data_IF_133695904102
#
_entry.id   IF_133695904102
#
_cell.length_a   1.000
_cell.length_b   1.000
_cell.length_c   1.000
_cell.angle_alpha   90.00
_cell.angle_beta   90.00
_cell.angle_gamma   90.00
#
_symmetry.space_group_name_H-M   'P 1'
#
loop_
_entity.id
_entity.type
_entity.pdbx_description
1 polymer ?
#
# COMPACT_ATOMS: atom_id res chain seq x y z
N UNK A 1 -1.54 6.79 40.84
CA UNK A 1 -2.11 6.40 40.61
C UNK A 1 -2.86 6.77 39.76
N UNK A 2 -2.26 6.46 38.33
CA UNK A 2 -3.39 6.64 37.11
C UNK A 2 -4.32 5.35 37.53
N UNK A 3 -6.01 5.92 37.02
CA UNK A 3 -6.36 5.22 37.60
C UNK A 3 -6.63 4.07 35.56
N UNK A 4 -6.72 2.60 35.88
CA UNK A 4 -6.95 2.22 34.52
C UNK A 4 -7.95 2.40 33.48
N UNK A 5 -8.02 2.22 32.26
CA UNK A 5 -9.18 2.89 31.34
C UNK A 5 -10.06 1.92 31.22
N UNK A 6 -11.00 3.16 31.71
CA UNK A 6 -12.19 2.38 31.79
C UNK A 6 -13.15 3.99 31.24
N UNK A 7 -13.59 3.44 29.69
CA UNK A 7 -14.69 4.36 29.48
C UNK A 7 -15.69 4.63 30.57
N UNK A 8 -15.91 5.38 30.92
CA UNK A 8 -16.63 6.02 32.08
C UNK A 8 -17.37 7.22 31.39
N UNK A 9 -18.54 6.66 30.93
CA UNK A 9 -20.21 7.39 30.53
C UNK A 9 -20.39 8.47 31.95
N UNK A 10 -19.82 9.59 31.81
CA UNK A 10 -19.93 10.78 32.65
C UNK A 10 -21.14 11.71 32.45
N UNK A 11 -22.25 11.20 32.86
CA UNK A 11 -23.34 12.43 32.71
C UNK A 11 -22.71 13.55 33.01
N UNK A 12 -23.14 14.66 32.65
CA UNK A 12 -22.81 16.46 33.09
C UNK A 12 -21.91 16.75 33.21
N UNK A 13 -20.67 16.69 31.87
CA UNK A 13 -19.73 17.49 32.30
C UNK A 13 -19.23 18.68 31.56
N UNK A 14 -19.21 19.73 32.01
CA UNK A 14 -19.31 20.92 32.14
C UNK A 14 -17.93 20.91 31.00
N UNK A 15 -18.20 22.10 29.97
CA UNK A 15 -17.23 22.51 28.55
C UNK A 15 -16.17 23.34 29.43
N UNK A 16 -16.27 23.64 30.42
CA UNK A 16 -15.26 24.72 31.28
C UNK A 16 -15.86 24.45 32.60
N UNK A 17 -14.63 25.18 33.70
CA UNK A 17 -14.76 24.89 34.74
C UNK A 17 -13.89 26.38 35.25
N UNK A 18 -14.76 26.96 36.42
CA UNK A 18 -14.52 28.23 37.01
C UNK A 18 -13.93 27.71 38.17
N UNK A 19 -12.64 27.83 38.55
CA UNK A 19 -12.11 27.96 39.61
C UNK A 19 -11.56 28.90 40.63
N UNK A 20 -12.83 28.98 41.80
CA UNK A 20 -12.43 30.49 42.45
C UNK A 20 -11.25 29.91 43.63
N UNK A 21 -10.31 30.42 43.84
CA UNK A 21 -9.68 30.68 44.49
C UNK A 21 -9.60 32.11 46.15
N UNK A 22 -10.39 31.25 47.18
CA UNK A 22 -10.76 32.32 48.01
C UNK A 22 -9.60 32.09 49.04
N UNK A 23 -9.50 32.99 50.20
CA UNK A 23 -8.36 33.20 51.03
C UNK A 23 -8.48 31.96 52.40
N UNK A 24 -9.64 31.40 52.35
CA UNK A 24 -9.76 30.00 53.47
C UNK A 24 -9.25 29.13 53.07
N UNK A 25 -8.19 28.82 51.96
CA UNK A 25 -7.47 27.49 51.44
C UNK A 25 -6.30 26.98 52.39
N UNK A 26 -6.82 26.03 53.54
CA UNK A 26 -5.95 25.64 54.34
C UNK A 26 -5.32 24.13 53.74
N UNK A 27 -4.37 24.17 52.71
CA UNK A 27 -3.84 23.11 52.21
C UNK A 27 -4.41 21.98 51.10
N UNK A 28 -5.81 22.16 50.70
CA UNK A 28 -6.39 21.08 49.79
C UNK A 28 -5.69 21.71 48.95
N UNK A 29 -5.00 20.13 48.26
CA UNK A 29 -4.91 20.02 46.99
C UNK A 29 -5.76 19.76 45.75
N UNK A 30 -6.72 21.09 45.10
CA UNK A 30 -7.51 20.52 44.17
C UNK A 30 -6.90 19.86 42.60
N UNK A 31 -7.73 18.24 42.68
CA UNK A 31 -7.30 17.33 41.33
C UNK A 31 -8.50 17.90 39.94
N UNK A 32 -7.94 18.72 39.16
CA UNK A 32 -8.76 18.61 37.93
C UNK A 32 -8.53 17.41 37.13
N UNK A 33 -9.64 16.51 36.51
CA UNK A 33 -9.53 15.38 36.16
C UNK A 33 -9.95 15.47 34.38
N UNK A 34 -9.27 15.63 33.49
CA UNK A 34 -10.00 15.51 31.80
C UNK A 34 -10.21 14.19 31.53
N UNK A 35 -11.27 13.95 30.87
CA UNK A 35 -11.55 12.89 30.33
C UNK A 35 -11.76 13.19 28.35
N UNK A 36 -10.98 12.21 27.87
CA UNK A 36 -10.87 11.96 27.08
C UNK A 36 -11.95 11.17 26.04
N UNK A 37 -13.20 11.53 25.41
CA UNK A 37 -13.66 10.55 24.06
C UNK A 37 -13.47 10.32 23.20
N UNK A 38 -13.39 9.07 22.55
CA UNK A 38 -13.09 8.41 20.86
C UNK A 38 -14.57 8.35 20.66
N UNK A 39 -14.13 9.36 19.28
CA UNK A 39 -15.25 9.45 18.71
C UNK A 39 -15.01 8.61 16.67
N UNK A 40 -15.80 8.55 16.33
CA UNK A 40 -15.90 8.22 14.73
C UNK A 40 -15.57 9.15 13.97
N UNK A 41 -14.20 8.99 13.26
CA UNK A 41 -13.78 9.65 12.15
C UNK A 41 -13.50 9.22 10.81
N UNK A 42 -13.73 10.22 9.87
CA UNK A 42 -13.13 9.51 8.35
C UNK A 42 -11.32 9.10 8.33
N UNK A 43 -11.27 8.50 7.63
CA UNK A 43 -9.92 8.52 6.62
C UNK A 43 -9.99 8.05 5.48
N UNK A 44 -8.60 8.46 4.97
CA UNK A 44 -9.21 7.98 3.70
C UNK A 44 -7.85 7.31 3.42
N UNK A 45 -7.84 6.20 2.41
CA UNK A 45 -6.24 5.41 1.78
C UNK A 45 -6.16 5.91 0.32
N UNK A 46 -5.37 6.13 -0.02
CA UNK A 46 -4.77 6.46 -1.63
C UNK A 46 -3.44 5.41 -2.47
N UNK A 47 -4.05 5.04 -3.58
CA UNK A 47 -2.83 3.74 -4.17
C UNK A 47 -1.96 4.38 -5.22
N UNK A 48 -1.01 3.79 -5.23
CA UNK A 48 0.02 4.61 -6.07
C UNK A 48 0.85 3.40 -6.67
N UNK A 49 0.94 3.36 -8.16
CA UNK A 49 1.34 2.21 -8.66
C UNK A 49 2.64 2.48 -9.80
N UNK A 50 3.80 2.20 -9.28
CA UNK A 50 5.09 2.42 -10.16
C UNK A 50 4.81 2.26 -11.20
N UNK A 51 5.61 3.61 -12.19
CA UNK A 51 5.51 3.80 -13.44
C UNK A 51 6.26 2.82 -14.80
N UNK A 52 6.04 2.79 -15.83
CA UNK A 52 6.69 1.20 -16.34
C UNK A 52 8.66 2.07 -16.90
N UNK A 53 8.32 3.42 -16.75
CA UNK A 53 9.60 4.16 -17.67
C UNK A 53 10.38 4.68 -16.77
N UNK A 54 9.58 5.15 -15.53
CA UNK A 54 10.46 5.61 -14.40
C UNK A 54 10.47 5.00 -12.82
N UNK A 55 11.15 5.94 -12.09
CA UNK A 55 11.13 5.20 -10.69
C UNK A 55 10.00 5.69 -10.01
N UNK A 56 9.35 6.56 -10.71
CA UNK A 56 7.84 7.34 -9.74
C UNK A 56 6.70 6.77 -9.58
N UNK A 57 5.88 7.19 -9.05
CA UNK A 57 4.50 6.34 -8.82
C UNK A 57 3.16 7.44 -8.78
N UNK A 58 2.29 6.83 -9.52
CA UNK A 58 1.14 7.63 -10.51
C UNK A 58 -0.27 7.20 -9.22
N UNK A 59 -0.89 7.68 -8.82
CA UNK A 59 -2.00 7.49 -8.01
C UNK A 59 -2.90 6.83 -9.25
N UNK A 60 -3.63 6.00 -8.59
CA UNK A 60 -4.85 5.20 -9.10
C UNK A 60 -6.01 5.70 -8.01
N UNK A 61 -6.66 6.96 -9.07
CA UNK A 61 -7.98 7.80 -8.29
C UNK A 61 -8.97 6.72 -8.32
N UNK A 62 -8.71 5.63 -9.31
CA UNK A 62 -10.40 5.16 -9.28
C UNK A 62 -10.13 3.99 -7.74
N UNK A 63 -9.12 3.83 -7.22
CA UNK A 63 -8.94 2.75 -5.94
C UNK A 63 -9.22 4.03 -4.84
N UNK A 64 -9.26 5.26 -4.81
CA UNK A 64 -9.08 6.03 -3.19
C UNK A 64 -10.69 5.46 -2.11
N UNK A 65 -10.18 4.99 -1.12
CA UNK A 65 -11.44 4.51 -0.16
C UNK A 65 -11.29 5.47 0.74
N UNK A 66 -12.08 6.09 1.25
CA UNK A 66 -12.52 6.29 2.39
C UNK A 66 -13.63 5.51 3.66
N UNK A 67 -13.02 5.50 4.79
CA UNK A 67 -13.58 4.72 5.77
C UNK A 67 -13.45 5.46 6.97
N UNK A 68 -14.34 5.16 7.77
CA UNK A 68 -14.67 5.78 8.93
C UNK A 68 -14.40 4.83 10.53
N UNK A 69 -13.28 4.97 10.91
CA UNK A 69 -12.98 4.30 12.32
C UNK A 69 -13.12 4.72 13.63
N UNK A 70 -12.86 4.72 14.82
CA UNK A 70 -12.90 5.23 16.01
C UNK A 70 -11.31 6.04 16.30
N UNK A 71 -11.08 7.22 16.80
CA UNK A 71 -10.06 7.59 17.01
C UNK A 71 -8.97 6.77 17.75
N UNK A 72 -7.65 6.62 17.29
CA UNK A 72 -6.83 6.22 17.76
C UNK A 72 -6.32 4.43 17.33
N UNK A 73 -7.38 4.51 16.69
CA UNK A 73 -7.68 2.78 16.31
C UNK A 73 -5.96 2.63 15.39
N UNK A 74 -5.56 2.18 15.36
CA UNK A 74 -4.25 1.68 14.66
C UNK A 74 -4.91 0.97 13.11
N UNK A 75 -4.31 1.79 12.02
CA UNK A 75 -4.46 0.64 10.56
C UNK A 75 -3.17 0.10 10.23
N UNK A 76 -3.24 -0.91 9.71
CA UNK A 76 -2.26 -1.62 9.39
C UNK A 76 -1.94 -1.85 8.04
N UNK A 77 -0.60 -2.60 7.72
CA UNK A 77 -0.37 -2.73 6.52
C UNK A 77 -1.16 -3.67 5.65
N UNK A 78 -1.84 -4.96 6.18
CA UNK A 78 -2.79 -5.49 6.09
C UNK A 78 -4.03 -5.04 5.22
N UNK A 79 -4.82 -3.82 6.72
CA UNK A 79 -5.97 -3.25 6.30
C UNK A 79 -6.41 -2.44 4.84
N UNK A 80 -5.01 -1.88 4.33
CA UNK A 80 -5.15 -1.28 3.09
C UNK A 80 -4.62 -1.84 1.88
N UNK A 81 -5.44 -2.55 1.59
CA UNK A 81 -4.73 -2.83 0.10
C UNK A 81 -5.97 -2.42 -0.98
N UNK A 82 -4.78 -2.81 -2.47
CA UNK A 82 -5.78 -2.34 -3.47
C UNK A 82 -6.19 -4.23 -3.82
N UNK A 83 -7.69 -4.31 -4.77
CA UNK A 83 -8.07 -5.31 -5.13
C UNK A 83 -7.25 -6.30 -5.85
N UNK A 84 -7.42 -7.54 -6.07
CA UNK A 84 -6.42 -8.51 -6.75
C UNK A 84 -6.43 -7.96 -7.81
N UNK A 85 -6.91 -7.34 -8.68
CA UNK A 85 -7.14 -7.37 -10.17
C UNK A 85 -6.18 -6.32 -10.41
N UNK A 86 -6.10 -5.28 -9.39
CA UNK A 86 -5.20 -3.92 -9.53
C UNK A 86 -3.72 -4.16 -9.19
N UNK A 87 -3.52 -4.81 -8.57
CA UNK A 87 -2.25 -6.07 -7.62
C UNK A 87 -1.29 -6.71 -8.63
N UNK A 88 -1.82 -7.39 -9.58
CA UNK A 88 -1.62 -8.31 -10.70
C UNK A 88 -0.14 -7.62 -10.79
N UNK A 89 1.27 -8.47 -11.06
CA UNK A 89 2.44 -7.81 -11.39
C UNK A 89 2.90 -6.95 -10.71
N UNK A 90 2.81 -6.57 -9.08
CA UNK A 90 2.66 -5.36 -8.42
C UNK A 90 3.08 -6.28 -6.82
N UNK A 91 3.87 -5.71 -6.22
CA UNK A 91 4.72 -5.65 -5.01
C UNK A 91 3.86 -4.76 -4.08
N UNK A 92 2.98 -4.85 -3.06
CA UNK A 92 2.91 -3.95 -1.94
C UNK A 92 3.95 -3.45 -1.10
N UNK A 93 4.51 -2.09 -1.34
CA UNK A 93 5.84 -1.46 -0.39
C UNK A 93 4.91 -1.57 0.92
N UNK A 94 5.78 -1.82 2.18
CA UNK A 94 5.32 -1.94 3.54
C UNK A 94 4.90 -0.73 3.73
N UNK A 95 3.85 -0.54 4.93
CA UNK A 95 3.14 0.35 5.17
C UNK A 95 3.59 0.35 6.69
N UNK A 96 3.65 1.55 7.62
CA UNK A 96 4.02 1.54 8.98
C UNK A 96 2.56 1.71 9.77
N UNK A 97 2.25 1.13 10.75
CA UNK A 97 0.96 1.30 11.44
C UNK A 97 1.06 2.06 11.89
N UNK A 98 -0.44 3.38 12.15
CA UNK A 98 -0.84 4.65 11.88
C UNK A 98 -1.91 4.88 13.02
N UNK A 99 -1.96 5.60 13.68
CA UNK A 99 -3.44 5.85 14.97
C UNK A 99 -4.06 6.99 14.00
N UNK A 100 -5.68 6.88 13.43
CA UNK A 100 -6.68 7.46 13.37
C UNK A 100 -6.83 9.23 13.92
N UNK A 101 -6.32 9.83 13.33
CA UNK A 101 -6.14 11.18 14.09
C UNK A 101 -7.54 11.82 14.47
N UNK A 102 -7.71 12.29 15.57
CA UNK A 102 -8.98 12.60 16.02
C UNK A 102 -9.91 13.92 14.42
N UNK A 103 -9.18 14.44 14.33
CA UNK A 103 -9.54 15.67 13.52
C UNK A 103 -10.38 14.93 11.70
N UNK A 104 -10.13 13.72 11.51
CA UNK A 104 -10.46 13.18 10.23
C UNK A 104 -9.50 13.53 9.24
N UNK A 105 -8.14 13.90 9.74
CA UNK A 105 -6.73 14.46 8.58
C UNK A 105 -6.24 12.93 8.23
N UNK A 106 -6.79 11.93 8.71
CA UNK A 106 -5.70 11.23 8.08
C UNK A 106 -5.68 10.66 7.06
N UNK A 107 -4.33 10.37 6.14
CA UNK A 107 -4.88 9.87 4.75
C UNK A 107 -3.74 8.66 4.41
N UNK A 108 -4.17 7.42 4.13
CA UNK A 108 -2.67 6.46 3.82
C UNK A 108 -2.33 6.31 2.76
N UNK A 109 -1.46 5.94 1.90
CA UNK A 109 -0.53 6.24 0.99
C UNK A 109 0.12 4.72 0.98
N UNK A 110 -0.87 3.91 -0.34
CA UNK A 110 0.03 3.07 0.16
C UNK A 110 0.51 2.38 -1.66
N UNK A 111 2.04 2.56 -1.77
CA UNK A 111 2.68 2.35 -3.07
C UNK A 111 2.59 0.79 -3.36
N UNK A 112 2.83 0.87 -4.64
CA UNK A 112 3.09 -0.59 -5.29
C UNK A 112 4.21 -0.70 -6.19
N UNK A 113 5.09 -1.02 -6.29
CA UNK A 113 6.32 -1.41 -7.32
C UNK A 113 5.83 -2.14 -8.10
N UNK A 114 6.67 -2.37 -9.10
CA UNK A 114 6.15 -3.42 -10.29
C UNK A 114 7.15 -4.33 -10.19
N UNK A 115 6.74 -5.48 -10.45
CA UNK A 115 7.50 -6.57 -9.96
C UNK A 115 8.54 -6.54 -11.45
N UNK A 116 9.69 -7.43 -11.49
CA UNK A 116 10.79 -7.86 -12.17
C UNK A 116 10.58 -9.19 -12.37
N UNK A 117 10.39 -9.61 -13.98
CA UNK A 117 10.85 -10.83 -14.58
C UNK A 117 11.97 -10.96 -15.61
N UNK A 118 13.22 -12.10 -14.59
CA UNK A 118 14.04 -12.34 -16.09
C UNK A 118 13.36 -13.27 -16.76
N UNK A 119 13.25 -13.05 -18.36
CA UNK A 119 12.97 -13.59 -19.62
C UNK A 119 14.30 -14.19 -20.13
N UNK A 120 14.23 -15.73 -19.98
CA UNK A 120 15.38 -16.54 -20.72
C UNK A 120 14.75 -17.04 -21.95
N UNK A 121 15.68 -16.93 -22.93
CA UNK A 121 15.33 -17.51 -24.17
C UNK A 121 16.65 -18.69 -24.55
N UNK A 122 15.52 -19.58 -24.66
CA UNK A 122 16.66 -20.85 -25.43
C UNK A 122 16.65 -20.98 -27.10
N UNK A 123 17.85 -20.35 -27.40
CA UNK A 123 17.69 -20.09 -29.10
C UNK A 123 18.60 -21.72 -29.49
N UNK A 124 18.19 -22.83 -29.20
CA UNK A 124 18.40 -24.04 -29.69
C UNK A 124 19.83 -24.08 -30.61
N UNK A 125 20.86 -23.46 -29.74
CA UNK A 125 22.19 -23.46 -30.46
C UNK A 125 22.44 -22.65 -31.15
N UNK A 126 21.61 -21.34 -31.00
CA UNK A 126 22.01 -20.34 -31.91
C UNK A 126 22.64 -19.32 -31.44
N UNK A 127 22.78 -18.10 -31.57
CA UNK A 127 23.89 -16.84 -30.99
C UNK A 127 22.62 -15.59 -31.22
N UNK A 128 22.62 -15.05 -29.92
CA UNK A 128 22.82 -13.35 -30.43
C UNK A 128 21.41 -12.71 -29.78
N UNK A 129 21.43 -13.59 -28.61
CA UNK A 129 20.16 -13.21 -28.29
C UNK A 129 20.24 -13.52 -26.87
N UNK A 130 20.30 -12.47 -25.69
CA UNK A 130 20.53 -12.57 -24.63
C UNK A 130 19.24 -12.37 -23.37
N UNK A 131 19.07 -12.76 -22.34
CA UNK A 131 18.42 -12.28 -21.16
C UNK A 131 17.60 -10.97 -20.95
N UNK A 132 16.88 -11.21 -20.74
CA UNK A 132 16.08 -9.44 -20.82
C UNK A 132 15.47 -9.43 -19.28
N UNK A 133 16.03 -8.37 -18.49
CA UNK A 133 14.99 -8.12 -17.01
C UNK A 133 14.05 -7.22 -17.47
N UNK A 134 12.97 -7.37 -17.26
CA UNK A 134 11.86 -6.55 -17.74
C UNK A 134 11.01 -5.83 -16.53
N UNK A 135 10.48 -5.19 -16.05
CA UNK A 135 9.06 -4.85 -15.54
C UNK A 135 8.14 -5.38 -15.81
N UNK A 136 7.30 -5.48 -15.07
CA UNK A 136 5.50 -6.54 -15.67
C UNK A 136 5.48 -5.09 -16.38
N UNK A 137 4.48 -5.23 -17.42
CA UNK A 137 3.83 -4.64 -18.44
C UNK A 137 4.93 -3.83 -19.14
N UNK A 138 5.91 -3.72 -19.30
CA UNK A 138 7.23 -3.34 -20.04
C UNK A 138 7.27 -4.07 -21.39
N UNK A 139 6.97 -3.12 -22.49
CA UNK A 139 7.21 -3.46 -23.62
C UNK A 139 8.62 -3.71 -23.85
N UNK A 140 9.43 -4.81 -24.62
CA UNK A 140 10.84 -4.63 -24.82
C UNK A 140 10.39 -5.99 -26.04
N UNK A 141 12.02 -4.83 -27.16
CA UNK A 141 12.04 -6.01 -28.43
C UNK A 141 13.31 -7.21 -28.08
N UNK A 142 12.94 -8.12 -28.86
CA UNK A 142 14.06 -9.57 -28.55
C UNK A 142 14.35 -9.19 -30.15
N UNK A 143 16.02 -9.42 -30.50
CA UNK A 143 16.92 -10.02 -31.45
C UNK A 143 16.43 -11.11 -31.99
N UNK A 144 16.50 -11.30 -32.69
CA UNK A 144 16.46 -13.02 -34.03
C UNK A 144 17.65 -13.25 -33.62
N UNK A 145 17.57 -14.74 -33.14
CA UNK A 145 18.99 -15.29 -33.17
C UNK A 145 19.54 -15.65 -34.31
N UNK A 146 20.62 -16.08 -34.58
CA UNK A 146 21.84 -16.26 -35.74
C UNK A 146 21.84 -17.98 -35.47
N UNK A 147 21.48 -18.93 -36.04
CA UNK A 147 21.96 -20.15 -36.56
C UNK A 147 23.04 -20.60 -37.30
N UNK A 148 23.38 -20.86 -37.80
CA UNK A 148 24.20 -21.59 -38.95
C UNK A 148 23.62 -22.38 -39.31
N UNK A 149 22.96 -22.18 -40.96
CA UNK A 149 22.90 -23.27 -41.57
C UNK A 149 21.30 -23.75 -41.76
N UNK A 150 20.35 -22.80 -40.83
CA UNK A 150 19.07 -22.19 -40.38
C UNK A 150 18.91 -20.67 -40.82
N UNK A 151 17.22 -21.05 -41.09
CA UNK A 151 16.38 -19.86 -41.15
C UNK A 151 15.63 -19.52 -39.77
N UNK A 152 15.44 -18.54 -39.08
CA UNK A 152 14.80 -18.26 -37.99
C UNK A 152 13.58 -18.50 -38.40
N UNK A 153 12.71 -19.17 -37.65
CA UNK A 153 11.15 -19.36 -37.87
C UNK A 153 10.02 -18.84 -36.76
N UNK A 154 10.87 -18.11 -35.50
CA UNK A 154 9.48 -17.77 -34.75
C UNK A 154 10.13 -18.08 -33.33
N UNK A 155 9.61 -17.47 -32.54
CA UNK A 155 9.25 -17.48 -31.10
C UNK A 155 7.95 -18.92 -30.55
N UNK A 156 8.57 -19.48 -29.64
CA UNK A 156 7.29 -19.83 -29.25
C UNK A 156 7.63 -19.73 -27.44
N UNK A 157 6.15 -19.34 -26.94
CA UNK A 157 6.16 -19.04 -25.47
C UNK A 157 6.21 -20.33 -24.71
N UNK A 158 7.12 -20.71 -24.03
CA UNK A 158 6.48 -21.77 -23.10
C UNK A 158 6.78 -21.27 -21.78
N UNK A 159 5.27 -21.35 -20.79
CA UNK A 159 5.61 -21.57 -19.50
C UNK A 159 6.31 -22.29 -18.88
N UNK A 160 6.81 -21.47 -17.20
CA UNK A 160 7.98 -22.57 -16.80
C UNK A 160 7.15 -24.48 -16.11
N UNK A 161 6.39 -24.52 -16.43
CA UNK A 161 5.29 -26.07 -16.57
C UNK A 161 5.55 -26.69 -18.22
N UNK A 162 6.03 -26.14 -18.49
CA UNK A 162 6.30 -27.13 -19.93
C UNK A 162 4.78 -26.89 -21.18
N UNK A 163 3.89 -26.38 -20.49
CA UNK A 163 2.75 -25.70 -21.76
C UNK A 163 3.00 -24.58 -22.30
N UNK A 164 3.22 -24.30 -23.64
CA UNK A 164 3.62 -23.44 -24.39
C UNK A 164 2.18 -23.35 -25.33
N UNK A 165 1.78 -22.00 -24.69
CA UNK A 165 0.05 -21.86 -25.71
C UNK A 165 0.30 -21.79 -27.29
N UNK A 166 1.33 -21.68 -27.86
CA UNK A 166 1.72 -21.57 -29.38
C UNK A 166 1.70 -19.97 -30.18
N UNK A 167 1.86 -19.16 -28.56
CA UNK A 167 1.14 -17.73 -29.68
C UNK A 167 2.30 -16.76 -28.51
N UNK A 168 3.49 -16.51 -29.94
CA UNK A 168 4.46 -15.58 -29.58
C UNK A 168 4.06 -13.95 -29.67
N UNK A 169 3.25 -13.50 -29.25
CA UNK A 169 2.48 -12.30 -30.22
C UNK A 169 2.42 -11.41 -28.81
N UNK A 170 2.16 -11.76 -27.51
CA UNK A 170 2.20 -10.85 -26.51
C UNK A 170 2.60 -11.59 -25.57
N UNK A 171 3.58 -11.11 -24.49
CA UNK A 171 3.63 -11.10 -23.05
C UNK A 171 2.63 -10.19 -22.14
N UNK A 172 1.92 -10.91 -21.37
CA UNK A 172 1.10 -9.84 -20.87
C UNK A 172 1.18 -8.63 -19.87
#
# INVERSE_FOLDING_TARGET
TVPAQGEVDAPDKADSIVLAVTEDYDRAAYVVNVYYKAIDVPYAARFYFQNIHDDFYTEDVSLYQQRTARTGTIITNEMLAADAAHSVGFNKLYHYPEAVAADGSTVFECYYDRNYHLIKFDINGGYGTEPVYARYGTPFLVNEPTRHGYVFGGWDLVEENGKGDGRADTLP
#
